data_IF_231178291614
#
_entry.id   IF_231178291614
#
_cell.length_a   1.000
_cell.length_b   1.000
_cell.length_c   1.000
_cell.angle_alpha   90.00
_cell.angle_beta   90.00
_cell.angle_gamma   90.00
#
_symmetry.space_group_name_H-M   'P 1'
#
loop_
_entity.id
_entity.type
_entity.pdbx_description
1 polymer ?
#
# COMPACT_ATOMS: atom_id res chain seq x y z
N UNK A 1 -7.24 14.58 -11.53
CA UNK A 1 -7.61 13.64 -11.06
C UNK A 1 -7.33 13.75 -9.50
N UNK A 2 -7.86 13.87 -8.66
CA UNK A 2 -7.98 13.88 -7.32
C UNK A 2 -6.40 12.77 -6.58
N UNK A 3 -5.78 13.22 -5.87
CA UNK A 3 -5.00 12.02 -4.64
C UNK A 3 -6.44 11.53 -4.26
N UNK A 4 -5.67 10.34 -4.00
CA UNK A 4 -6.81 9.75 -3.22
C UNK A 4 -5.62 8.95 -1.86
N UNK A 5 -6.05 8.82 -0.68
CA UNK A 5 -5.11 8.08 -0.24
C UNK A 5 -5.69 7.35 0.97
N UNK A 6 -5.15 6.04 1.28
CA UNK A 6 -5.66 5.18 1.71
C UNK A 6 -5.09 5.26 3.56
N UNK A 7 -5.68 4.64 4.26
CA UNK A 7 -5.43 4.56 5.68
C UNK A 7 -4.79 3.16 5.78
N UNK A 8 -3.52 2.76 6.64
CA UNK A 8 -3.07 1.19 6.81
C UNK A 8 -3.94 0.14 6.70
N UNK A 9 -5.45 0.07 7.75
CA UNK A 9 -6.44 -0.16 7.65
C UNK A 9 -6.79 -0.80 6.24
N UNK A 10 -6.96 -0.03 5.47
CA UNK A 10 -7.62 0.11 4.54
C UNK A 10 -6.64 -0.67 3.36
N UNK A 11 -5.51 -0.35 3.26
CA UNK A 11 -5.25 -1.23 2.60
C UNK A 11 -4.84 -2.50 3.09
N UNK A 12 -4.62 -2.90 4.31
CA UNK A 12 -4.87 -4.15 5.15
C UNK A 12 -5.64 -5.11 4.24
N UNK A 13 -6.90 -4.16 4.32
CA UNK A 13 -8.06 -5.24 3.85
C UNK A 13 -8.01 -5.14 2.44
N UNK A 14 -7.35 -4.19 1.61
CA UNK A 14 -7.69 -4.61 -0.05
C UNK A 14 -6.97 -5.57 0.07
N UNK A 15 -5.32 -5.44 0.37
CA UNK A 15 -4.43 -6.42 -0.02
C UNK A 15 -5.06 -7.94 0.73
N UNK A 16 -5.52 -7.98 1.64
CA UNK A 16 -6.45 -9.15 2.61
C UNK A 16 -4.87 -9.89 3.27
N UNK A 17 -4.47 -8.93 4.48
CA UNK A 17 -3.42 -9.53 5.46
C UNK A 17 -3.46 -8.58 6.43
N UNK A 18 -2.64 -8.47 7.49
CA UNK A 18 -3.12 -7.87 8.66
C UNK A 18 -1.46 -6.67 8.37
N UNK A 19 -1.92 -5.88 9.44
CA UNK A 19 -1.11 -4.31 9.50
C UNK A 19 -0.17 -4.36 9.08
N UNK A 20 0.23 -5.38 10.33
CA UNK A 20 2.23 -6.34 10.77
C UNK A 20 2.96 -6.29 9.02
N UNK A 21 1.72 -6.76 7.95
CA UNK A 21 1.91 -7.76 6.85
C UNK A 21 2.66 -5.72 6.27
N UNK A 22 1.64 -4.83 6.14
CA UNK A 22 1.52 -3.87 5.49
C UNK A 22 2.80 -3.10 6.23
N UNK A 23 2.89 -3.04 7.02
CA UNK A 23 4.36 -1.91 7.53
C UNK A 23 5.30 -2.88 7.57
N UNK A 24 5.35 -3.79 7.04
CA UNK A 24 6.59 -4.38 6.18
C UNK A 24 7.22 -4.02 5.32
N UNK A 25 5.84 -4.10 4.30
CA UNK A 25 5.99 -3.39 2.40
C UNK A 25 6.30 -1.84 2.80
N UNK A 26 5.41 -1.24 3.98
CA UNK A 26 6.05 -0.08 4.05
C UNK A 26 7.72 0.28 3.91
N UNK A 27 8.36 -0.39 4.92
CA UNK A 27 9.61 -0.88 5.66
C UNK A 27 10.40 -1.07 4.63
N UNK A 28 10.32 -1.97 3.80
CA UNK A 28 11.18 -2.73 2.72
C UNK A 28 11.05 -1.47 1.43
N UNK A 29 10.15 -0.31 1.54
CA UNK A 29 10.07 0.77 0.64
C UNK A 29 9.42 -0.04 -1.22
N UNK A 30 8.18 -0.64 -0.84
CA UNK A 30 7.87 -1.55 -1.54
C UNK A 30 6.23 -0.63 -1.80
N UNK A 31 5.63 -0.16 -0.69
CA UNK A 31 4.97 0.81 -0.64
C UNK A 31 4.98 2.34 -0.36
N UNK A 32 5.05 2.90 -0.90
CA UNK A 32 5.17 4.13 -0.87
C UNK A 32 4.33 4.88 0.13
N UNK A 33 4.52 5.64 0.73
CA UNK A 33 3.41 6.36 2.23
C UNK A 33 4.02 7.48 2.21
N UNK A 34 2.68 8.65 2.63
CA UNK A 34 2.48 10.10 3.11
C UNK A 34 2.42 9.93 4.24
N UNK A 35 3.27 11.08 4.97
CA UNK A 35 3.14 11.26 6.38
C UNK A 35 2.14 12.27 6.73
N UNK A 36 1.09 12.35 7.00
CA UNK A 36 -0.05 13.85 7.39
C UNK A 36 0.35 14.80 8.20
N UNK A 37 1.76 14.36 9.12
CA UNK A 37 2.03 14.85 10.50
C UNK A 37 2.06 16.05 10.31
N UNK A 38 1.72 17.00 11.41
CA UNK A 38 2.02 18.77 11.00
C UNK A 38 2.76 18.88 11.99
N UNK A 39 3.62 18.19 13.04
CA UNK A 39 4.69 18.87 13.63
C UNK A 39 5.18 17.58 14.46
N UNK A 40 5.58 17.45 15.94
CA UNK A 40 5.76 16.88 16.60
C UNK A 40 4.73 15.46 17.06
N UNK A 41 4.86 14.52 17.14
CA UNK A 41 3.62 13.88 17.88
C UNK A 41 3.41 12.01 17.13
N UNK A 42 2.48 12.06 16.62
CA UNK A 42 2.20 10.23 16.28
C UNK A 42 2.49 10.73 14.97
N UNK A 43 2.94 9.82 13.76
CA UNK A 43 2.48 9.49 12.52
C UNK A 43 1.56 9.40 12.33
N UNK A 44 1.05 10.15 11.08
CA UNK A 44 -0.29 9.74 10.17
C UNK A 44 0.12 9.61 9.12
N UNK A 45 0.53 8.34 8.87
CA UNK A 45 0.89 7.58 7.59
C UNK A 45 -0.58 7.51 6.27
N UNK A 46 -0.71 7.89 5.23
CA UNK A 46 -0.92 7.23 4.51
C UNK A 46 -0.40 6.23 3.21
N UNK A 47 -0.94 5.18 2.22
CA UNK A 47 -0.61 4.95 1.05
C UNK A 47 -1.13 5.59 0.12
N UNK A 48 -0.88 6.58 -0.94
CA UNK A 48 -1.24 6.76 -2.21
C UNK A 48 -2.09 5.35 -2.67
N UNK A 49 -3.85 5.68 -2.99
CA UNK A 49 -4.01 4.79 -3.75
C UNK A 49 -3.42 4.36 -5.30
N UNK A 50 -2.78 4.99 -5.79
CA UNK A 50 -2.09 4.99 -7.13
C UNK A 50 -1.17 3.80 -6.81
N UNK A 51 -0.20 3.93 -5.35
CA UNK A 51 1.07 3.63 -5.52
C UNK A 51 0.63 1.79 -4.95
N UNK A 52 -0.23 2.00 -4.17
CA UNK A 52 -1.17 0.65 -3.81
C UNK A 52 -1.52 -0.13 -5.44
N UNK A 53 -2.10 0.29 -5.93
CA UNK A 53 -2.30 -0.10 -7.53
C UNK A 53 -1.44 -0.56 -8.09
N UNK A 54 0.09 0.27 -8.27
CA UNK A 54 1.13 -0.16 -9.17
C UNK A 54 1.49 -1.43 -8.16
N UNK A 55 1.85 -1.05 -6.99
CA UNK A 55 2.62 -2.28 -5.78
C UNK A 55 1.71 -3.67 -6.19
N UNK A 56 0.41 -3.50 -6.68
CA UNK A 56 -0.26 -5.06 -7.05
C UNK A 56 0.32 -5.14 -8.27
N UNK A 57 0.47 -4.37 -9.45
CA UNK A 57 0.57 -4.30 -10.83
C UNK A 57 1.76 -5.48 -10.66
N UNK A 58 2.82 -4.86 -10.08
CA UNK A 58 4.48 -5.17 -9.98
C UNK A 58 4.29 -6.79 -9.38
N UNK A 59 3.34 -7.33 -8.27
CA UNK A 59 3.50 -8.51 -8.18
C UNK A 59 2.30 -9.48 -8.82
N UNK A 60 2.06 -8.89 -9.30
CA UNK A 60 0.93 -9.61 -10.25
C UNK A 60 1.15 -11.01 -11.17
N UNK A 61 0.56 -12.09 -10.62
CA UNK A 61 1.53 -13.36 -10.96
C UNK A 61 0.49 -14.00 -12.42
N UNK A 62 0.75 -14.04 -13.28
CA UNK A 62 0.04 -14.72 -14.06
C UNK A 62 0.10 -16.42 -14.26
N UNK A 63 -0.41 -17.24 -13.76
CA UNK A 63 -0.23 -18.99 -13.72
C UNK A 63 0.05 -19.43 -15.09
N UNK A 64 1.00 -20.35 -15.55
CA UNK A 64 1.51 -20.43 -16.79
C UNK A 64 0.16 -21.20 -17.24
N UNK A 65 -0.75 -22.17 -16.58
CA UNK A 65 -2.36 -22.30 -17.47
C UNK A 65 -3.07 -21.03 -18.17
N UNK A 66 -2.60 -19.88 -17.28
CA UNK A 66 -3.99 -19.17 -17.93
C UNK A 66 -3.33 -18.25 -19.34
N UNK A 67 -2.38 -18.72 -19.59
CA UNK A 67 -1.99 -18.39 -21.28
C UNK A 67 -2.14 -20.10 -21.96
N UNK A 68 -2.76 -19.39 -23.37
CA UNK A 68 -3.12 -20.48 -24.18
C UNK A 68 -3.10 -19.76 -25.91
#
# INVERSE_FOLDING_TARGET
>A
MPARLLSIPAVAAALDVDRRTVYRFIATGDLPVVDLRTGPGRSRVRVPAAGLDEFISRRAVVPPTARR
#
